data_IF_325883087492
#
_entry.id   IF_325883087492
#
_cell.length_a   1.000
_cell.length_b   1.000
_cell.length_c   1.000
_cell.angle_alpha   90.00
_cell.angle_beta   90.00
_cell.angle_gamma   90.00
#
_symmetry.space_group_name_H-M   'P 1'
#
loop_
_entity.id
_entity.type
_entity.pdbx_description
1 polymer ?
#
# COMPACT_ATOMS: atom_id res chain seq x y z
N UNK A 1 -29.46 52.12 -32.30
CA UNK A 1 -27.93 51.12 -33.41
C UNK A 1 -27.40 52.76 -32.96
N UNK A 2 -25.89 52.37 -32.16
CA UNK A 2 -24.92 51.20 -33.09
C UNK A 2 -24.84 50.13 -31.98
N UNK A 3 -24.42 48.61 -32.16
CA UNK A 3 -23.83 47.90 -31.62
C UNK A 3 -22.47 47.86 -31.25
N UNK A 4 -21.93 46.77 -30.54
CA UNK A 4 -20.92 45.85 -30.53
C UNK A 4 -19.59 47.35 -30.19
N UNK A 5 -18.74 46.98 -28.90
CA UNK A 5 -17.32 46.68 -29.16
C UNK A 5 -17.21 46.40 -27.55
N UNK A 6 -17.18 44.96 -26.88
CA UNK A 6 -16.10 44.18 -26.25
C UNK A 6 -15.72 42.51 -26.61
N UNK A 7 -14.64 42.56 -25.60
CA UNK A 7 -14.00 41.16 -25.53
C UNK A 7 -13.32 40.91 -26.94
N UNK A 8 -12.10 41.24 -26.59
CA UNK A 8 -10.74 40.44 -26.97
C UNK A 8 -9.86 40.21 -25.99
N UNK A 9 -9.22 38.84 -26.07
CA UNK A 9 -8.18 38.79 -24.49
C UNK A 9 -8.27 37.39 -24.08
N UNK A 10 -8.47 36.46 -24.91
CA UNK A 10 -7.52 35.44 -24.43
C UNK A 10 -6.80 35.31 -24.60
N UNK A 11 -5.13 35.18 -23.87
CA UNK A 11 -4.01 34.82 -24.28
C UNK A 11 -3.46 33.48 -24.23
N UNK A 12 -3.89 33.26 -25.66
CA UNK A 12 -3.59 31.61 -25.47
C UNK A 12 -1.54 31.45 -25.19
N UNK A 13 -1.55 31.09 -23.69
CA UNK A 13 -0.09 30.99 -23.58
C UNK A 13 0.27 29.43 -24.25
N UNK A 14 1.13 29.51 -25.58
CA UNK A 14 1.55 28.17 -25.90
C UNK A 14 2.54 28.12 -24.99
N UNK A 15 3.43 27.01 -24.05
CA UNK A 15 4.21 26.81 -23.78
C UNK A 15 5.10 25.50 -25.00
N UNK A 16 5.86 26.09 -25.38
CA UNK A 16 7.29 25.52 -26.26
C UNK A 16 7.40 24.40 -25.69
N UNK A 17 6.89 23.25 -26.03
CA UNK A 17 7.08 22.00 -25.69
C UNK A 17 8.15 21.68 -26.57
N UNK A 18 9.77 21.63 -26.22
CA UNK A 18 10.63 20.86 -27.06
C UNK A 18 10.29 19.50 -27.57
N UNK A 19 11.19 19.16 -28.52
CA UNK A 19 10.61 17.18 -29.17
C UNK A 19 11.16 16.77 -28.27
N UNK A 20 9.84 15.64 -27.23
CA UNK A 20 10.23 14.81 -26.22
C UNK A 20 10.83 13.74 -27.07
N UNK A 21 12.17 13.72 -26.49
CA UNK A 21 13.55 12.52 -26.73
C UNK A 21 12.18 11.10 -26.12
N UNK A 22 12.07 10.01 -27.37
CA UNK A 22 11.89 9.01 -27.41
C UNK A 22 11.89 8.35 -25.70
N UNK A 23 11.46 7.96 -25.11
CA UNK A 23 11.50 7.36 -23.62
C UNK A 23 11.02 5.61 -23.88
N UNK A 24 11.72 5.29 -23.21
CA UNK A 24 11.67 3.63 -23.32
C UNK A 24 10.49 3.34 -22.35
N UNK A 25 10.25 3.76 -21.63
CA UNK A 25 9.06 4.07 -20.52
C UNK A 25 8.77 4.92 -20.02
N UNK A 26 7.25 5.74 -19.22
CA UNK A 26 7.28 6.69 -18.33
C UNK A 26 7.36 6.05 -16.88
N UNK A 27 8.42 6.19 -15.76
CA UNK A 27 8.31 5.96 -14.80
C UNK A 27 7.98 7.32 -13.43
N UNK A 28 7.26 6.41 -12.53
CA UNK A 28 6.41 7.43 -11.84
C UNK A 28 6.55 7.53 -10.64
N UNK A 29 7.23 8.27 -9.19
CA UNK A 29 6.72 7.61 -7.85
C UNK A 29 5.72 7.87 -7.16
N UNK A 30 5.20 7.18 -6.81
CA UNK A 30 3.53 7.07 -6.36
C UNK A 30 3.94 7.37 -4.82
N UNK A 31 3.55 8.14 -4.07
CA UNK A 31 3.38 8.08 -2.42
C UNK A 31 1.93 8.54 -2.33
N UNK A 32 1.82 8.04 -1.19
CA UNK A 32 0.78 7.73 -0.43
C UNK A 32 0.68 8.24 0.85
N UNK A 33 -0.27 9.51 1.74
CA UNK A 33 0.04 9.26 3.16
C UNK A 33 1.03 9.85 3.16
N UNK A 34 2.06 11.01 3.26
CA UNK A 34 2.93 11.16 4.00
C UNK A 34 2.70 12.09 5.26
N UNK A 35 1.77 12.99 5.35
CA UNK A 35 0.92 12.65 6.33
C UNK A 35 1.91 13.64 7.57
N UNK A 36 2.04 14.35 7.54
CA UNK A 36 2.93 15.00 8.19
C UNK A 36 2.11 15.94 8.82
N UNK A 37 2.28 16.23 10.54
CA UNK A 37 1.48 16.73 11.31
C UNK A 37 2.14 17.89 11.86
N UNK A 38 3.76 17.81 11.92
CA UNK A 38 5.14 18.52 12.95
C UNK A 38 6.11 18.74 11.80
N UNK A 39 7.19 19.91 12.27
CA UNK A 39 8.57 19.69 11.66
C UNK A 39 9.30 18.70 11.88
N UNK A 40 8.82 17.94 12.81
CA UNK A 40 9.84 16.51 13.23
C UNK A 40 9.30 15.61 12.62
N UNK A 41 7.99 15.48 11.81
CA UNK A 41 7.83 14.99 10.41
C UNK A 41 7.75 14.90 9.48
N UNK A 42 8.11 16.31 9.17
CA UNK A 42 8.84 17.09 8.14
C UNK A 42 10.43 16.47 7.82
N UNK A 43 11.08 16.47 8.82
CA UNK A 43 12.46 16.06 8.75
C UNK A 43 12.37 14.55 9.15
N UNK A 44 11.40 13.64 9.55
CA UNK A 44 11.42 12.14 9.15
C UNK A 44 11.38 11.91 7.61
N UNK A 45 10.20 12.83 7.12
CA UNK A 45 9.81 12.32 5.44
C UNK A 45 11.40 12.74 4.83
N UNK A 46 11.76 13.83 5.27
CA UNK A 46 12.87 14.11 3.99
C UNK A 46 14.40 13.08 4.45
N UNK A 47 14.46 12.55 5.50
CA UNK A 47 15.45 11.94 5.84
C UNK A 47 15.21 10.36 5.38
N UNK A 48 13.92 10.14 5.70
CA UNK A 48 13.83 8.45 5.30
C UNK A 48 12.86 8.19 4.07
N UNK A 49 12.43 9.42 3.56
CA UNK A 49 12.01 9.02 1.71
C UNK A 49 12.86 9.79 1.06
N UNK A 50 12.60 11.22 1.49
CA UNK A 50 12.99 12.11 0.09
C UNK A 50 14.35 12.27 -0.34
N UNK A 51 15.84 11.72 0.71
CA UNK A 51 16.76 12.16 1.17
C UNK A 51 17.58 10.84 0.00
N UNK A 52 17.05 9.69 0.75
CA UNK A 52 17.63 8.34 0.03
C UNK A 52 17.38 8.55 -1.42
N UNK A 53 15.85 8.52 -1.66
CA UNK A 53 15.57 8.89 -2.92
C UNK A 53 16.45 9.45 -4.21
N UNK A 54 16.44 10.80 -3.37
CA UNK A 54 17.04 11.91 -4.33
C UNK A 54 19.35 11.38 -4.67
N UNK A 55 19.59 10.55 -3.47
CA UNK A 55 20.56 10.29 -3.57
C UNK A 55 20.93 9.03 -4.49
N UNK A 56 19.82 7.77 -5.02
CA UNK A 56 19.81 7.35 -5.57
C UNK A 56 18.87 8.13 -7.82
N UNK A 57 19.58 9.10 -7.38
CA UNK A 57 18.84 10.16 -8.99
C UNK A 57 17.03 9.96 -8.93
N UNK A 58 16.82 10.00 -7.98
CA UNK A 58 15.03 9.38 -8.16
C UNK A 58 14.53 8.68 -8.43
N UNK A 59 15.44 7.54 -8.68
CA UNK A 59 15.18 6.31 -9.61
C UNK A 59 14.95 6.32 -10.90
N UNK A 60 15.68 7.71 -11.45
CA UNK A 60 14.79 7.66 -12.53
C UNK A 60 13.45 8.07 -13.04
N UNK A 61 12.70 8.91 -12.31
CA UNK A 61 11.64 8.81 -12.06
C UNK A 61 11.25 10.20 -12.80
N UNK A 62 10.25 10.08 -13.81
CA UNK A 62 10.31 11.44 -14.98
C UNK A 62 8.91 12.03 -14.52
N UNK A 63 8.35 11.88 -13.08
CA UNK A 63 6.90 12.33 -12.20
C UNK A 63 6.71 11.73 -11.31
N UNK A 64 6.40 12.67 -10.38
CA UNK A 64 5.65 11.57 -9.03
C UNK A 64 4.33 12.20 -8.69
N UNK A 65 3.16 11.48 -8.06
CA UNK A 65 2.36 11.52 -7.27
C UNK A 65 2.05 11.56 -6.08
N UNK A 66 1.37 12.70 -5.33
CA UNK A 66 0.83 12.24 -4.17
C UNK A 66 -0.49 11.74 -3.75
N UNK A 67 -0.97 10.69 -3.43
CA UNK A 67 -2.66 10.10 -3.35
C UNK A 67 -2.95 10.64 -2.42
N UNK A 68 -3.42 11.81 -1.75
CA UNK A 68 -3.66 12.42 -0.77
C UNK A 68 -3.07 12.46 0.28
N UNK A 69 -3.67 12.93 1.86
CA UNK A 69 -2.99 13.27 2.72
C UNK A 69 -1.48 13.33 3.08
N UNK A 70 -1.30 14.55 2.39
CA UNK A 70 -0.07 15.24 1.98
C UNK A 70 0.82 15.66 3.71
N UNK A 71 -0.60 16.32 4.41
CA UNK A 71 -0.70 16.78 6.01
C UNK A 71 -1.70 15.84 6.82
N UNK A 72 -1.52 15.70 7.76
CA UNK A 72 -1.91 15.36 8.91
C UNK A 72 -3.19 17.00 9.56
N UNK A 73 -4.52 16.93 9.34
CA UNK A 73 -4.97 18.29 9.24
C UNK A 73 -4.62 19.36 9.50
N UNK A 74 -2.95 19.47 9.03
CA UNK A 74 -1.97 20.67 9.01
C UNK A 74 -1.79 21.25 7.84
N UNK A 75 -3.19 21.44 7.02
CA UNK A 75 -2.43 22.48 5.64
C UNK A 75 -1.55 23.43 5.87
N UNK A 76 -1.54 24.01 6.90
CA UNK A 76 -0.68 25.27 7.17
C UNK A 76 0.84 25.30 7.00
N UNK A 77 1.04 23.80 6.78
CA UNK A 77 2.39 22.95 6.05
C UNK A 77 2.76 22.30 4.98
N UNK A 78 1.80 23.08 3.92
CA UNK A 78 1.88 22.88 2.64
C UNK A 78 3.62 23.31 1.83
N UNK A 79 3.74 24.76 2.98
CA UNK A 79 5.04 24.96 2.13
C UNK A 79 6.08 24.03 2.13
N UNK A 80 6.43 23.87 3.41
CA UNK A 80 7.65 22.62 4.04
C UNK A 80 7.44 21.37 3.38
N UNK A 81 6.79 20.58 3.36
CA UNK A 81 6.15 19.37 2.84
C UNK A 81 6.79 19.21 1.47
N UNK A 82 6.42 20.77 0.70
CA UNK A 82 6.25 21.33 -0.82
C UNK A 82 7.96 21.19 -0.92
N UNK A 83 8.56 21.86 0.10
CA UNK A 83 10.06 21.85 0.15
C UNK A 83 11.11 21.06 0.20
N UNK A 84 10.18 19.99 1.11
CA UNK A 84 10.79 18.80 1.26
C UNK A 84 10.73 18.24 0.17
N UNK A 85 10.07 17.74 -0.99
CA UNK A 85 9.29 16.79 -1.70
C UNK A 85 10.29 17.42 -3.30
N UNK A 86 9.78 19.11 -3.49
CA UNK A 86 10.68 19.45 -4.36
C UNK A 86 12.07 19.31 -4.74
N UNK A 87 12.95 18.78 -3.28
CA UNK A 87 14.10 18.30 -3.16
C UNK A 87 14.75 17.31 -4.26
N UNK A 88 13.61 16.69 -4.94
CA UNK A 88 13.50 15.17 -5.53
C UNK A 88 14.09 16.16 -7.39
N UNK A 89 13.64 17.59 -7.38
CA UNK A 89 13.38 17.77 -8.67
C UNK A 89 13.00 17.38 -10.01
N UNK A 90 11.34 16.67 -9.93
CA UNK A 90 10.96 16.45 -10.71
C UNK A 90 9.19 16.84 -10.47
N UNK A 91 8.72 16.90 -11.86
CA UNK A 91 7.69 17.52 -12.04
C UNK A 91 6.64 16.78 -10.80
N UNK A 92 5.37 16.92 -10.02
CA UNK A 92 4.78 16.20 -9.11
C UNK A 92 3.20 16.32 -9.36
N UNK A 93 2.37 15.90 -9.30
CA UNK A 93 1.27 15.62 -9.14
C UNK A 93 0.62 15.39 -7.82
N UNK A 94 -0.59 16.45 -7.22
CA UNK A 94 -1.22 16.08 -5.72
C UNK A 94 -2.75 15.50 -6.21
N UNK A 95 -2.99 15.11 -5.34
CA UNK A 95 -4.82 14.21 -4.89
C UNK A 95 -5.08 14.55 -3.77
N UNK A 96 -6.02 15.82 -3.15
CA UNK A 96 -6.28 15.37 -1.78
C UNK A 96 -6.41 14.67 -1.23
N UNK A 97 -6.66 14.74 0.00
CA UNK A 97 -7.05 13.56 1.17
C UNK A 97 -8.11 13.91 1.65
N UNK A 98 -8.56 13.46 2.96
CA UNK A 98 -9.57 14.00 3.74
C UNK A 98 -8.76 14.52 4.91
N UNK A 99 -7.30 14.55 5.49
CA UNK A 99 -6.53 14.85 6.37
C UNK A 99 -6.45 16.97 5.49
N UNK A 100 -6.38 16.74 4.13
CA UNK A 100 -6.43 18.28 3.72
C UNK A 100 -7.03 18.94 3.73
N UNK A 101 -8.32 18.66 3.92
CA UNK A 101 -9.73 19.24 3.80
C UNK A 101 -9.16 20.72 4.81
N UNK A 102 -9.84 21.87 4.57
CA UNK A 102 -9.37 22.96 5.28
C UNK A 102 -9.92 22.79 6.89
N UNK A 103 -9.52 23.43 7.77
CA UNK A 103 -9.73 23.43 9.10
C UNK A 103 -11.22 24.09 9.22
N UNK A 104 -11.95 23.56 10.20
CA UNK A 104 -13.55 24.15 10.11
C UNK A 104 -14.43 24.11 8.97
N UNK A 105 -13.87 23.55 7.51
CA UNK A 105 -14.71 23.15 6.52
C UNK A 105 -16.56 22.39 6.91
N UNK A 106 -17.30 23.40 6.82
CA UNK A 106 -18.97 22.96 7.02
C UNK A 106 -19.70 21.70 5.89
N UNK A 107 -18.59 21.52 4.62
CA UNK A 107 -19.41 20.54 4.04
C UNK A 107 -18.59 20.93 2.62
N UNK A 108 -18.68 19.83 1.63
CA UNK A 108 -17.81 19.60 0.21
C UNK A 108 -17.66 20.86 -0.62
N UNK A 109 -18.25 21.83 -0.63
CA UNK A 109 -18.12 23.34 -1.38
C UNK A 109 -17.26 23.84 -0.61
N UNK A 110 -15.96 24.22 -1.11
CA UNK A 110 -14.94 25.36 -0.26
C UNK A 110 -14.16 24.55 1.14
N UNK A 111 -14.15 22.95 0.52
CA UNK A 111 -13.28 22.38 1.76
C UNK A 111 -11.97 22.35 1.61
N UNK A 112 -11.39 22.95 0.27
CA UNK A 112 -10.29 22.39 -0.33
C UNK A 112 -9.78 23.79 -0.61
N UNK A 113 -9.75 25.37 0.12
CA UNK A 113 -9.30 25.98 -0.75
C UNK A 113 -7.77 26.24 -0.64
N UNK A 114 -7.10 25.90 0.56
CA UNK A 114 -5.96 25.80 1.01
C UNK A 114 -5.40 24.62 -0.45
N UNK A 115 -5.93 23.96 0.11
CA UNK A 115 -5.25 22.85 -1.44
C UNK A 115 -4.93 23.82 -2.95
N UNK A 116 -6.41 24.56 -3.11
CA UNK A 116 -6.55 25.08 -4.28
C UNK A 116 -5.59 26.28 -5.22
N UNK A 117 -5.38 26.88 -3.31
CA UNK A 117 -3.98 27.71 -3.53
C UNK A 117 -2.90 26.95 -3.95
N UNK A 118 -2.66 26.22 -3.33
CA UNK A 118 -1.12 25.22 -3.12
C UNK A 118 -0.72 24.62 -4.67
N UNK A 119 -1.90 24.10 -4.62
CA UNK A 119 -1.90 22.71 -5.89
C UNK A 119 -2.45 22.98 -7.14
N UNK A 120 -3.68 23.84 -7.53
CA UNK A 120 -4.80 23.74 -8.02
C UNK A 120 -5.84 23.44 -8.18
N UNK A 121 -6.16 22.63 -9.47
CA UNK A 121 -7.33 22.16 -9.31
C UNK A 121 -7.16 20.38 -8.57
N UNK A 122 -8.59 20.14 -8.12
CA UNK A 122 -8.56 19.11 -6.80
C UNK A 122 -8.78 17.99 -8.09
N UNK A 123 -9.60 18.44 -9.36
CA UNK A 123 -9.81 16.88 -10.20
C UNK A 123 -9.45 17.98 -11.88
N UNK A 124 -8.46 17.15 -12.58
CA UNK A 124 -8.12 17.37 -13.54
C UNK A 124 -7.49 15.77 -14.11
N UNK A 125 -6.90 16.36 -15.87
CA UNK A 125 -6.28 15.31 -16.48
C UNK A 125 -5.14 15.94 -17.09
N UNK A 126 -4.05 14.89 -16.90
CA UNK A 126 -2.22 15.20 -17.12
C UNK A 126 -1.76 13.86 -17.92
N UNK A 127 -2.25 14.58 -19.47
CA UNK A 127 -1.59 13.22 -20.48
C UNK A 127 -0.19 13.35 -20.40
N UNK A 128 0.94 12.19 -20.90
CA UNK A 128 1.93 12.24 -20.94
C UNK A 128 1.59 10.92 -22.27
N UNK A 129 2.65 10.85 -23.38
CA UNK A 129 2.61 9.95 -24.25
C UNK A 129 1.87 8.46 -24.09
N UNK A 130 2.72 7.89 -23.07
CA UNK A 130 2.21 6.94 -22.41
C UNK A 130 1.00 6.57 -22.00
N UNK A 131 -0.01 7.08 -21.20
CA UNK A 131 -1.00 7.36 -20.54
C UNK A 131 -1.16 8.63 -20.39
N UNK A 132 -2.35 8.39 -19.92
CA UNK A 132 -3.17 9.88 -19.67
C UNK A 132 -4.18 9.71 -17.79
N UNK A 133 -3.30 10.31 -16.82
CA UNK A 133 -3.73 10.67 -15.58
C UNK A 133 -4.99 11.23 -15.17
N UNK A 134 -6.42 10.58 -14.46
CA UNK A 134 -6.81 11.23 -14.12
C UNK A 134 -6.73 11.40 -12.86
N UNK A 135 -6.52 12.59 -12.04
CA UNK A 135 -6.35 13.11 -11.19
C UNK A 135 -7.75 13.52 -10.63
N UNK A 136 -8.51 12.57 -9.15
CA UNK A 136 -9.79 12.86 -8.78
C UNK A 136 -9.54 12.72 -7.75
N UNK A 137 -10.06 14.33 -7.05
CA UNK A 137 -10.40 14.36 -5.56
C UNK A 137 -12.21 13.42 -5.51
N UNK A 138 -11.64 12.27 -4.79
CA UNK A 138 -12.93 10.94 -4.07
C UNK A 138 -13.37 11.49 -2.27
N UNK A 139 -12.72 12.92 -1.50
CA UNK A 139 -13.43 12.76 -0.35
C UNK A 139 -14.07 13.70 -0.42
N UNK A 140 -15.77 13.15 -0.37
CA UNK A 140 -16.60 13.91 -0.13
C UNK A 140 -17.04 14.75 1.11
N UNK A 141 -16.73 15.56 1.91
CA UNK A 141 -17.08 16.12 2.94
C UNK A 141 -18.48 16.47 3.53
N UNK A 142 -19.19 15.66 4.23
CA UNK A 142 -20.41 15.58 4.95
C UNK A 142 -20.92 16.82 6.29
N UNK A 143 -21.90 17.50 5.67
CA UNK A 143 -22.39 18.47 6.51
C UNK A 143 -22.20 19.00 7.50
N UNK A 144 -21.50 19.65 8.26
CA UNK A 144 -21.71 19.93 9.90
C UNK A 144 -20.57 20.22 10.21
N UNK A 145 -20.28 20.22 11.35
CA UNK A 145 -19.21 20.79 12.23
C UNK A 145 -18.07 20.02 12.36
N UNK A 146 -18.14 18.67 11.61
CA UNK A 146 -17.71 17.73 12.28
C UNK A 146 -16.52 17.04 11.39
N UNK A 147 -15.64 16.02 11.74
CA UNK A 147 -14.51 15.42 10.46
C UNK A 147 -15.13 14.57 9.71
N UNK A 148 -16.17 14.19 9.32
CA UNK A 148 -17.16 13.44 9.01
C UNK A 148 -17.01 13.43 7.51
N UNK A 149 -16.86 12.57 6.56
CA UNK A 149 -16.90 12.41 4.90
C UNK A 149 -16.98 11.25 4.42
N UNK A 150 -16.77 11.07 2.99
CA UNK A 150 -17.46 9.51 2.93
C UNK A 150 -16.70 9.58 0.99
N UNK A 151 -16.23 8.37 1.15
CA UNK A 151 -15.86 8.29 -0.30
C UNK A 151 -16.80 8.63 -1.64
N UNK A 152 -16.65 9.34 -2.81
CA UNK A 152 -17.53 9.60 -3.77
C UNK A 152 -17.15 10.49 -4.76
N UNK A 153 -18.00 10.59 -5.56
CA UNK A 153 -17.56 11.45 -7.17
C UNK A 153 -18.53 12.64 -6.96
N UNK A 154 -18.01 13.73 -7.46
CA UNK A 154 -18.87 15.22 -7.53
C UNK A 154 -19.55 15.28 -9.02
N UNK A 155 -20.96 15.82 -9.14
CA UNK A 155 -21.03 15.62 -10.40
C UNK A 155 -20.07 16.68 -11.66
N UNK A 156 -19.74 17.27 -11.45
CA UNK A 156 -18.96 17.95 -12.20
C UNK A 156 -17.56 17.19 -12.49
N UNK A 157 -17.39 16.31 -12.03
CA UNK A 157 -16.34 15.05 -11.94
C UNK A 157 -16.57 14.12 -12.99
N UNK A 158 -17.80 13.97 -13.02
CA UNK A 158 -18.46 13.21 -13.76
C UNK A 158 -18.91 13.94 -15.18
N UNK A 159 -19.48 14.77 -14.85
CA UNK A 159 -19.44 15.38 -16.15
C UNK A 159 -18.40 15.64 -17.12
N UNK A 160 -17.18 16.13 -16.42
CA UNK A 160 -15.59 16.36 -16.87
C UNK A 160 -15.20 14.68 -17.93
N UNK A 161 -15.17 13.54 -17.11
CA UNK A 161 -15.31 12.15 -17.39
C UNK A 161 -16.05 11.74 -18.72
N UNK A 162 -17.49 12.17 -18.50
CA UNK A 162 -18.44 12.21 -19.56
C UNK A 162 -18.16 12.98 -21.07
N UNK A 163 -17.47 14.27 -20.63
CA UNK A 163 -17.42 14.87 -21.80
C UNK A 163 -15.57 14.79 -22.58
N UNK A 164 -14.43 13.90 -21.60
CA UNK A 164 -13.38 13.54 -21.82
C UNK A 164 -13.29 12.04 -22.50
N UNK A 165 -14.02 11.41 -21.72
CA UNK A 165 -13.54 10.02 -21.88
C UNK A 165 -14.04 9.10 -23.19
N UNK A 166 -14.84 9.96 -24.31
CA UNK A 166 -15.23 9.04 -25.71
C UNK A 166 -14.16 9.81 -26.82
N UNK A 167 -13.24 10.63 -26.76
CA UNK A 167 -12.16 11.39 -27.32
C UNK A 167 -10.96 10.38 -27.01
N UNK A 168 -10.70 9.46 -25.76
CA UNK A 168 -9.58 8.97 -25.75
C UNK A 168 -9.11 7.56 -26.48
N UNK A 169 -7.93 7.76 -26.73
CA UNK A 169 -7.73 6.07 -26.83
C UNK A 169 -7.37 5.21 -26.23
N UNK A 170 -7.85 4.04 -26.68
CA UNK A 170 -7.72 3.17 -25.78
C UNK A 170 -6.78 1.73 -25.84
N UNK A 171 -5.71 2.03 -26.66
CA UNK A 171 -4.73 1.37 -26.63
C UNK A 171 -3.06 2.66 -25.46
N UNK A 172 -3.45 3.27 -24.94
CA UNK A 172 -2.73 3.99 -23.61
C UNK A 172 -3.06 3.29 -22.33
N UNK A 173 -2.67 3.74 -21.30
CA UNK A 173 -3.28 3.73 -20.10
C UNK A 173 -3.62 4.32 -19.40
N UNK A 174 -5.15 4.27 -19.14
CA UNK A 174 -5.69 5.30 -18.01
C UNK A 174 -6.00 4.79 -16.91
N UNK A 175 -4.58 5.80 -16.14
CA UNK A 175 -5.03 5.89 -14.49
C UNK A 175 -5.01 6.97 -13.69
N UNK A 176 -6.36 6.30 -12.91
CA UNK A 176 -7.23 6.89 -12.03
C UNK A 176 -6.55 7.11 -10.93
N UNK A 177 -5.92 8.54 -10.31
CA UNK A 177 -5.72 8.42 -8.98
C UNK A 177 -6.31 9.21 -8.45
N UNK A 178 -6.21 8.56 -7.00
CA UNK A 178 -7.34 9.23 -5.58
C UNK A 178 -7.04 8.93 -4.44
N UNK A 179 -7.86 9.12 -3.88
CA UNK A 179 -7.03 9.28 -2.15
C UNK A 179 -8.06 7.78 -1.57
N UNK A 180 -9.19 7.71 -1.46
CA UNK A 180 -9.98 6.99 -0.58
C UNK A 180 -10.60 5.55 -1.58
N UNK A 181 -10.38 4.37 -1.28
CA UNK A 181 -10.01 3.50 -2.42
C UNK A 181 -11.97 2.67 -2.69
N UNK A 182 -11.82 2.68 -4.05
CA UNK A 182 -13.41 2.18 -4.24
C UNK A 182 -13.57 1.11 -3.63
N UNK A 183 -12.87 -0.31 -3.21
CA UNK A 183 -13.45 -1.51 -2.87
C UNK A 183 -13.90 -0.55 -1.38
N UNK A 184 -15.09 -1.17 -1.24
CA UNK A 184 -15.53 -1.17 0.66
C UNK A 184 -14.82 -2.07 1.41
N UNK A 185 -14.12 -0.69 2.33
CA UNK A 185 -13.43 -0.93 3.81
C UNK A 185 -14.45 -0.85 4.93
N UNK A 186 -15.42 -0.69 5.01
CA UNK A 186 -16.13 -0.95 5.86
C UNK A 186 -16.50 -2.48 6.68
N UNK A 187 -16.55 -2.21 8.05
CA UNK A 187 -16.92 -3.99 8.76
C UNK A 187 -18.42 -4.41 8.29
N UNK A 188 -19.02 -5.58 8.41
CA UNK A 188 -20.03 -5.68 7.81
C UNK A 188 -21.19 -4.88 8.29
N UNK A 189 -22.13 -4.34 7.47
CA UNK A 189 -23.59 -3.74 8.54
C UNK A 189 -23.16 -2.85 8.72
N UNK A 190 -21.72 -1.69 8.37
CA UNK A 190 -21.63 -0.07 8.83
C UNK A 190 -21.93 0.45 7.72
N UNK A 191 -21.94 1.45 7.34
CA UNK A 191 -21.80 2.59 6.58
C UNK A 191 -20.94 1.98 5.26
N UNK A 192 -20.94 2.49 3.83
CA UNK A 192 -19.92 1.95 2.71
C UNK A 192 -19.16 3.01 3.06
N UNK A 193 -18.02 2.97 2.86
CA UNK A 193 -16.49 3.80 2.78
C UNK A 193 -16.20 4.44 1.40
N UNK A 194 -16.59 4.36 0.33
CA UNK A 194 -17.26 4.80 -0.82
C UNK A 194 -18.70 4.78 -1.08
N UNK A 195 -19.12 5.80 -1.78
CA UNK A 195 -20.81 5.75 -2.50
C UNK A 195 -20.58 5.10 -3.49
N UNK A 196 -21.63 3.75 -3.34
CA UNK A 196 -21.33 2.81 -4.32
C UNK A 196 -21.97 3.11 -5.67
N UNK A 197 -23.27 4.11 -5.48
CA UNK A 197 -24.07 4.53 -6.83
C UNK A 197 -22.72 5.09 -7.87
N UNK A 198 -21.83 6.07 -6.74
CA UNK A 198 -20.81 6.97 -7.75
C UNK A 198 -19.70 5.94 -7.97
N UNK A 199 -19.67 4.89 -7.58
CA UNK A 199 -18.35 3.80 -8.00
C UNK A 199 -19.11 3.04 -9.14
N UNK A 200 -20.43 2.56 -9.18
CA UNK A 200 -20.77 1.89 -10.32
C UNK A 200 -21.41 2.54 -11.55
N UNK A 201 -21.69 4.22 -11.55
CA UNK A 201 -21.40 4.85 -12.13
C UNK A 201 -20.12 5.17 -12.96
N UNK A 202 -18.90 5.39 -12.58
CA UNK A 202 -17.60 5.12 -12.50
C UNK A 202 -17.26 4.33 -13.22
N UNK A 203 -17.18 2.69 -12.94
CA UNK A 203 -17.34 1.97 -13.89
C UNK A 203 -18.04 1.33 -15.11
N UNK A 204 -19.11 1.94 -15.11
CA UNK A 204 -19.82 1.77 -16.27
C UNK A 204 -18.96 2.66 -17.14
N UNK A 205 -18.64 4.06 -16.90
CA UNK A 205 -17.85 4.76 -17.96
C UNK A 205 -16.75 4.36 -18.38
N UNK A 206 -15.62 3.13 -17.43
CA UNK A 206 -14.77 3.09 -17.77
C UNK A 206 -14.76 1.50 -18.18
N UNK A 207 -15.63 0.40 -18.11
CA UNK A 207 -15.83 -0.53 -18.59
C UNK A 207 -15.44 -1.09 -20.52
N UNK A 208 -15.11 -0.29 -21.03
CA UNK A 208 -14.84 -0.46 -22.84
C UNK A 208 -13.35 0.21 -22.60
N UNK A 209 -12.56 0.39 -21.96
CA UNK A 209 -11.09 1.05 -21.94
C UNK A 209 -10.87 -0.65 -21.60
N UNK A 210 -9.38 -0.92 -22.11
CA UNK A 210 -9.18 -2.17 -21.95
C UNK A 210 -8.01 -2.02 -21.07
N UNK A 211 -7.26 -1.06 -20.71
CA UNK A 211 -5.92 -0.82 -19.58
C UNK A 211 -6.52 0.20 -18.56
N UNK A 212 -6.81 -0.30 -17.55
CA UNK A 212 -7.39 1.05 -16.73
C UNK A 212 -6.64 0.07 -15.11
N UNK A 213 -5.57 1.31 -15.02
CA UNK A 213 -5.47 1.17 -13.33
C UNK A 213 -5.88 2.34 -12.53
N UNK A 214 -6.25 1.92 -11.20
CA UNK A 214 -6.75 2.83 -10.08
C UNK A 214 -5.83 2.92 -9.24
N UNK A 215 -5.39 4.33 -8.62
CA UNK A 215 -4.70 4.41 -7.28
C UNK A 215 -5.12 5.31 -6.44
N UNK A 216 -5.24 4.56 -4.95
CA UNK A 216 -5.70 4.89 -3.96
C UNK A 216 -4.68 4.99 -2.63
N UNK A 217 -5.18 5.30 -1.63
CA UNK A 217 -4.01 5.66 -0.90
C UNK A 217 -5.07 5.47 0.75
N UNK A 218 -4.71 6.37 1.53
CA UNK A 218 -6.12 6.53 2.83
C UNK A 218 -5.86 4.79 3.95
N UNK A 219 -5.32 4.07 3.50
CA UNK A 219 -5.32 3.07 4.54
C UNK A 219 -4.52 2.68 5.52
N UNK A 220 -3.56 2.99 5.06
CA UNK A 220 -2.00 2.97 5.70
C UNK A 220 -1.59 1.09 5.82
N UNK A 221 -2.10 0.39 4.66
CA UNK A 221 -1.60 -0.86 4.85
C UNK A 221 -1.59 -0.54 3.07
N UNK A 222 -1.42 -2.00 2.36
CA UNK A 222 -0.99 -1.98 0.72
C UNK A 222 -1.67 -3.03 0.54
N UNK A 223 -2.43 -2.77 -1.08
CA UNK A 223 -3.39 -3.98 -1.30
C UNK A 223 -3.43 -3.98 -2.64
N UNK A 224 -3.15 -5.02 -3.43
CA UNK A 224 -3.67 -5.07 -4.96
C UNK A 224 -5.57 -5.47 -4.90
N UNK A 225 -6.12 -4.77 -5.55
CA UNK A 225 -7.81 -5.19 -5.31
C UNK A 225 -8.26 -5.74 -6.96
N UNK A 226 -8.75 -6.38 -7.23
CA UNK A 226 -9.55 -6.76 -8.45
C UNK A 226 -10.67 -6.83 -8.64
N UNK A 227 -11.52 -5.48 -8.71
CA UNK A 227 -12.70 -5.30 -8.93
C UNK A 227 -13.63 -5.99 -9.78
N UNK A 228 -14.96 -6.88 -9.22
CA UNK A 228 -15.29 -8.11 -10.68
C UNK A 228 -16.97 -7.28 -10.30
N UNK A 229 -17.85 -8.79 -11.10
CA UNK A 229 -19.13 -8.21 -11.41
C UNK A 229 -19.77 -7.91 -9.68
N UNK A 230 -19.33 -8.56 -8.80
CA UNK A 230 -19.80 -8.43 -7.29
C UNK A 230 -19.63 -6.83 -6.73
N UNK A 231 -18.04 -6.23 -7.28
CA UNK A 231 -18.30 -4.91 -7.14
C UNK A 231 -19.03 -4.22 -8.35
N UNK A 232 -19.84 -4.54 -8.87
CA UNK A 232 -20.20 -3.54 -9.59
C UNK A 232 -19.54 -3.00 -10.99
N UNK A 233 -18.77 -3.81 -11.04
CA UNK A 233 -17.33 -3.99 -12.52
C UNK A 233 -17.80 -4.85 -13.59
N UNK A 234 -18.01 -4.34 -15.01
CA UNK A 234 -18.95 -5.12 -15.76
C UNK A 234 -17.65 -5.42 -17.01
N UNK A 235 -16.56 -4.62 -16.70
CA UNK A 235 -15.54 -4.75 -18.00
C UNK A 235 -15.26 -6.29 -18.29
N UNK A 236 -14.28 -6.27 -19.38
CA UNK A 236 -14.03 -7.43 -20.34
C UNK A 236 -13.23 -8.51 -19.22
N UNK A 237 -12.25 -7.78 -18.54
CA UNK A 237 -10.93 -8.40 -17.37
C UNK A 237 -11.49 -7.58 -15.86
N UNK A 238 -10.67 -8.18 -14.82
CA UNK A 238 -11.12 -7.53 -13.59
C UNK A 238 -10.49 -6.14 -13.61
N UNK A 239 -10.72 -5.09 -13.05
CA UNK A 239 -10.51 -3.78 -12.81
C UNK A 239 -8.99 -4.05 -11.79
N UNK A 240 -8.16 -3.23 -12.16
CA UNK A 240 -6.74 -3.43 -11.12
C UNK A 240 -7.50 -2.00 -10.27
N UNK A 241 -7.10 -2.45 -9.32
CA UNK A 241 -7.07 -0.97 -8.20
C UNK A 241 -5.74 -1.37 -7.36
N UNK A 242 -5.18 -0.47 -7.10
CA UNK A 242 -3.50 -0.35 -6.47
C UNK A 242 -3.67 0.49 -5.04
N UNK A 243 -3.72 0.12 -4.19
CA UNK A 243 -3.97 0.80 -2.81
C UNK A 243 -2.78 0.17 -2.45
N UNK A 244 -1.90 2.07 -2.50
CA UNK A 244 -0.50 2.53 -2.44
C UNK A 244 -0.34 2.31 -0.31
N UNK A 245 0.61 1.99 -0.52
CA UNK A 245 0.94 1.61 1.03
C UNK A 245 1.30 3.06 1.21
N UNK A 246 1.67 3.93 2.58
CA UNK A 246 1.92 4.99 3.08
C UNK A 246 3.57 5.41 3.43
N UNK A 247 3.84 6.39 2.80
CA UNK A 247 4.54 7.18 3.54
C UNK A 247 5.11 7.39 4.24
N UNK A 248 4.22 8.35 5.40
CA UNK A 248 4.38 7.66 6.91
C UNK A 248 4.00 6.86 7.23
N UNK A 249 4.13 5.54 6.41
CA UNK A 249 3.81 4.29 7.37
C UNK A 249 3.01 4.30 8.10
N UNK A 250 2.90 3.63 9.68
CA UNK A 250 2.29 3.90 10.79
C UNK A 250 2.52 5.42 11.20
N UNK A 251 1.88 6.73 10.67
CA UNK A 251 2.03 7.92 11.29
C UNK A 251 2.68 8.67 11.90
N UNK A 252 4.33 8.25 10.90
CA UNK A 252 5.82 8.37 12.00
C UNK A 252 5.71 7.84 13.45
N UNK A 253 5.17 6.81 13.60
CA UNK A 253 4.92 5.96 14.79
C UNK A 253 6.47 4.64 15.00
N UNK A 254 6.06 4.02 16.05
CA UNK A 254 7.24 2.84 16.58
C UNK A 254 8.39 3.67 17.20
N UNK A 255 8.81 1.99 17.64
CA UNK A 255 10.57 2.63 18.45
C UNK A 255 11.36 2.94 17.30
N UNK A 256 12.35 4.24 17.40
CA UNK A 256 12.60 4.89 16.70
C UNK A 256 14.13 4.00 16.90
N UNK A 257 14.54 4.10 15.62
CA UNK A 257 16.09 3.86 15.20
C UNK A 257 17.50 4.56 15.63
N UNK A 258 18.72 4.01 15.59
CA UNK A 258 19.64 5.04 15.89
C UNK A 258 19.94 6.69 15.37
N UNK A 259 19.05 6.84 14.67
CA UNK A 259 19.26 7.97 13.62
C UNK A 259 17.95 8.96 14.62
N UNK A 260 17.10 8.00 15.68
CA UNK A 260 15.88 8.47 16.03
C UNK A 260 14.75 8.82 15.05
N UNK A 261 14.67 7.91 13.67
CA UNK A 261 13.42 7.86 12.77
C UNK A 261 13.01 6.38 13.41
N UNK A 262 11.26 6.83 13.53
CA UNK A 262 10.39 5.31 13.77
C UNK A 262 10.85 4.47 12.73
N UNK A 263 10.37 3.59 13.21
CA UNK A 263 10.25 1.98 12.72
C UNK A 263 8.87 1.94 12.08
N UNK A 264 8.02 3.16 11.34
CA UNK A 264 6.88 2.80 10.97
C UNK A 264 6.04 1.92 10.59
N UNK A 265 6.42 0.83 10.59
CA UNK A 265 5.55 -0.12 10.16
C UNK A 265 3.90 0.05 10.23
N UNK A 266 3.66 0.08 9.00
CA UNK A 266 2.38 -0.20 8.76
C UNK A 266 1.00 -1.51 9.56
N UNK A 267 -0.21 -1.46 9.50
CA UNK A 267 -0.62 -2.43 10.14
C UNK A 267 -0.95 -3.59 9.77
N UNK A 268 -0.88 -3.84 8.44
CA UNK A 268 -0.86 -4.89 7.89
C UNK A 268 0.70 -5.78 7.86
N UNK A 269 1.74 -5.20 8.41
CA UNK A 269 3.18 -5.42 8.60
C UNK A 269 4.17 -4.79 7.58
N UNK A 270 3.71 -4.19 6.57
CA UNK A 270 4.18 -3.60 5.57
C UNK A 270 5.08 -2.42 5.94
N UNK A 271 6.34 -2.30 5.76
CA UNK A 271 7.39 -0.79 6.47
C UNK A 271 6.72 0.23 5.50
N UNK A 272 7.49 1.80 6.04
CA UNK A 272 6.38 2.29 5.41
C UNK A 272 7.52 2.79 4.27
N UNK A 273 7.34 3.45 2.78
CA UNK A 273 8.27 3.42 1.71
C UNK A 273 7.29 4.74 0.95
N UNK A 274 7.67 3.90 -0.47
CA UNK A 274 6.96 4.35 -1.95
C UNK A 274 6.97 3.34 -2.78
N UNK A 275 6.24 3.36 -3.87
CA UNK A 275 6.07 2.75 -4.53
C UNK A 275 6.38 3.52 -6.07
N UNK A 276 6.30 2.73 -7.12
CA UNK A 276 7.39 3.27 -8.33
C UNK A 276 6.04 2.07 -9.55
N UNK A 277 5.64 3.20 -10.32
CA UNK A 277 5.25 2.66 -11.55
C UNK A 277 5.25 3.12 -12.70
N UNK A 278 6.06 2.04 -13.66
CA UNK A 278 6.82 1.99 -15.18
C UNK A 278 5.89 1.60 -15.79
N UNK A 279 5.39 2.45 -17.12
CA UNK A 279 4.28 2.30 -18.07
C UNK A 279 5.22 2.18 -19.46
N UNK A 280 5.10 1.34 -20.35
CA UNK A 280 5.57 1.73 -21.61
C UNK A 280 4.69 1.79 -22.62
N UNK A 281 5.73 2.13 -23.82
CA UNK A 281 4.83 2.94 -24.58
C UNK A 281 3.54 2.51 -25.14
N UNK A 282 3.49 1.38 -25.07
CA UNK A 282 1.94 0.34 -25.05
C UNK A 282 0.60 0.47 -24.37
N UNK A 283 1.36 1.50 -23.07
CA UNK A 283 0.49 1.01 -21.92
C UNK A 283 0.32 0.20 -20.88
N UNK A 284 1.49 -1.14 -20.93
CA UNK A 284 1.60 -2.07 -19.78
C UNK A 284 2.33 -1.41 -19.33
N UNK A 285 2.43 -1.72 -17.80
CA UNK A 285 2.81 -0.90 -16.78
C UNK A 285 3.36 -2.32 -15.55
N UNK A 286 4.55 -1.54 -14.98
CA UNK A 286 4.70 -2.32 -13.61
C UNK A 286 4.39 -2.15 -12.70
N UNK A 287 4.58 -2.51 -11.39
CA UNK A 287 4.86 -2.10 -10.25
C UNK A 287 5.60 -2.66 -9.06
N UNK A 288 5.97 -1.36 -8.14
CA UNK A 288 6.77 -2.18 -7.18
C UNK A 288 6.85 -1.44 -6.14
N UNK A 289 7.12 -2.06 -4.37
CA UNK A 289 7.36 -1.22 -3.07
C UNK A 289 8.75 -0.73 -3.57
N UNK A 290 8.99 -0.13 -2.36
CA UNK A 290 10.46 0.24 -1.77
C UNK A 290 10.43 0.39 -0.81
N UNK A 291 10.33 -0.63 0.41
CA UNK A 291 10.94 -0.03 1.95
C UNK A 291 11.48 0.96 2.13
N UNK A 292 11.20 2.33 2.75
CA UNK A 292 12.05 3.43 3.05
C UNK A 292 13.26 3.03 3.36
N UNK A 293 13.42 2.09 4.28
CA UNK A 293 14.73 1.55 4.81
C UNK A 293 14.94 -0.46 5.13
N UNK A 294 16.13 -0.66 4.34
CA UNK A 294 16.01 -2.09 4.45
C UNK A 294 17.24 -2.40 5.13
N UNK A 295 17.31 -3.46 5.84
CA UNK A 295 18.09 -3.90 7.42
C UNK A 295 19.15 -4.65 6.14
N UNK A 296 20.68 -3.82 6.56
CA UNK A 296 21.71 -3.95 5.89
C UNK A 296 22.21 -5.37 5.91
N UNK A 297 22.12 -6.26 6.93
CA UNK A 297 22.22 -7.83 7.64
C UNK A 297 21.24 -8.83 8.18
N UNK A 298 19.77 -8.40 7.45
CA UNK A 298 18.58 -9.46 7.45
C UNK A 298 18.09 -9.77 6.33
N UNK A 299 18.68 -11.10 5.92
CA UNK A 299 18.02 -11.38 4.78
C UNK A 299 16.56 -12.22 5.07
N UNK A 300 15.93 -12.21 6.13
CA UNK A 300 14.60 -12.39 5.94
C UNK A 300 13.61 -10.94 6.07
N UNK A 301 14.74 -9.67 5.57
CA UNK A 301 13.77 -8.88 5.38
C UNK A 301 14.76 -8.56 3.77
N UNK A 302 13.90 -8.10 2.58
CA UNK A 302 13.94 -7.78 1.57
C UNK A 302 13.48 -7.16 1.19
N UNK A 303 13.57 -6.50 0.02
CA UNK A 303 12.33 -5.00 -0.78
C UNK A 303 11.33 -5.62 -1.23
N UNK A 304 10.85 -7.01 -1.60
CA UNK A 304 9.94 -8.02 -2.23
C UNK A 304 9.41 -8.70 -0.66
N UNK A 305 9.41 -8.61 0.19
CA UNK A 305 9.04 -9.33 1.80
C UNK A 305 9.63 -9.59 2.76
N UNK A 306 9.31 -9.79 4.18
CA UNK A 306 9.81 -9.78 5.54
C UNK A 306 9.15 -11.17 5.83
N UNK A 307 10.29 -12.03 6.44
CA UNK A 307 9.84 -13.06 7.07
C UNK A 307 9.76 -13.39 8.19
N UNK A 308 9.01 -14.15 9.03
CA UNK A 308 9.14 -14.48 10.52
C UNK A 308 8.70 -15.52 10.33
N UNK A 309 9.91 -16.69 11.30
CA UNK A 309 10.11 -18.01 11.97
C UNK A 309 10.73 -18.08 13.79
N UNK A 310 10.24 -18.93 14.16
CA UNK A 310 10.49 -19.06 15.74
C UNK A 310 12.43 -19.57 15.60
N UNK A 311 12.88 -18.63 16.01
CA UNK A 311 13.97 -19.07 16.31
C UNK A 311 14.72 -20.77 16.89
N UNK A 312 13.95 -21.11 17.61
CA UNK A 312 14.28 -22.51 18.08
C UNK A 312 12.75 -23.28 17.92
N UNK A 313 12.84 -24.51 17.53
CA UNK A 313 12.19 -25.38 18.25
C UNK A 313 12.58 -26.78 18.75
N UNK A 314 11.79 -27.51 19.81
CA UNK A 314 12.33 -28.55 19.92
C UNK A 314 12.12 -30.01 19.13
N UNK A 315 13.13 -30.85 18.88
CA UNK A 315 13.16 -32.20 17.92
C UNK A 315 12.18 -33.13 18.69
N UNK A 316 11.32 -33.07 17.63
CA UNK A 316 10.41 -34.32 17.58
C UNK A 316 8.75 -33.90 18.32
N UNK A 317 8.93 -32.14 18.16
CA UNK A 317 7.65 -31.64 18.82
C UNK A 317 6.94 -32.10 17.79
N UNK A 318 5.45 -31.69 18.32
CA UNK A 318 4.16 -31.62 17.18
C UNK A 318 4.34 -30.17 16.19
N UNK A 319 4.10 -30.67 15.54
CA UNK A 319 4.52 -29.21 14.02
C UNK A 319 3.83 -28.53 13.96
N UNK A 320 3.32 -27.33 15.13
CA UNK A 320 2.12 -26.65 15.28
C UNK A 320 3.03 -25.22 14.49
N UNK A 321 4.00 -25.09 14.65
CA UNK A 321 4.63 -23.78 14.21
C UNK A 321 5.46 -23.71 12.73
N UNK A 322 5.14 -22.11 12.17
CA UNK A 322 5.41 -22.28 10.67
C UNK A 322 6.81 -20.65 10.40
N UNK A 323 7.04 -20.81 9.30
CA UNK A 323 7.74 -19.53 9.11
C UNK A 323 6.63 -18.71 8.15
N UNK A 324 6.25 -17.23 8.08
CA UNK A 324 5.75 -16.66 7.82
C UNK A 324 6.19 -15.51 6.84
N UNK A 325 5.58 -15.34 5.27
CA UNK A 325 6.51 -14.66 4.48
C UNK A 325 5.09 -13.30 4.44
N UNK A 326 5.94 -11.97 4.67
CA UNK A 326 4.82 -10.96 4.44
C UNK A 326 5.18 -10.84 3.40
N UNK A 327 4.47 -10.80 2.07
CA UNK A 327 5.06 -10.54 0.72
C UNK A 327 4.13 -9.41 0.16
N UNK A 328 5.13 -8.12 0.14
CA UNK A 328 4.06 -6.63 -0.31
C UNK A 328 3.19 -6.54 -1.23
N UNK A 329 3.84 -6.78 -2.30
CA UNK A 329 3.21 -6.95 -3.83
C UNK A 329 2.46 -7.90 -3.95
N UNK A 330 2.03 -9.02 -3.18
CA UNK A 330 1.66 -10.42 -3.27
C UNK A 330 -0.03 -9.91 -3.76
N UNK A 331 -0.30 -11.07 -4.59
CA UNK A 331 -1.84 -10.64 -5.10
C UNK A 331 -2.79 -11.62 -5.07
N UNK A 332 -3.51 -12.49 -4.91
CA UNK A 332 -4.57 -13.22 -4.15
C UNK A 332 -4.44 -14.49 -4.91
N UNK A 333 -4.12 -14.58 -6.07
CA UNK A 333 -3.23 -15.91 -6.63
C UNK A 333 -1.92 -16.07 -6.91
N UNK A 334 -0.77 -15.07 -5.99
CA UNK A 334 0.79 -15.07 -5.82
C UNK A 334 1.10 -16.77 -5.16
N UNK A 335 1.87 -17.06 -6.14
CA UNK A 335 2.55 -18.15 -5.55
C UNK A 335 3.90 -17.92 -4.29
N UNK A 336 3.62 -18.36 -3.39
CA UNK A 336 4.49 -18.55 -2.26
C UNK A 336 5.44 -19.77 -1.85
N UNK A 337 6.32 -19.85 -2.09
CA UNK A 337 6.99 -21.68 -1.63
C UNK A 337 8.33 -21.09 -1.09
N UNK A 338 8.44 -22.52 -0.07
CA UNK A 338 9.56 -22.58 0.61
C UNK A 338 10.45 -23.68 0.62
N UNK A 339 11.59 -23.65 0.92
CA UNK A 339 11.74 -25.06 1.46
C UNK A 339 13.31 -24.88 2.40
N UNK A 340 13.83 -26.35 2.80
CA UNK A 340 14.83 -26.37 4.25
C UNK A 340 15.78 -26.70 3.85
N UNK A 341 17.29 -26.45 3.72
CA UNK A 341 18.00 -26.88 3.68
C UNK A 341 18.23 -27.52 2.45
N UNK A 342 17.76 -26.64 1.14
CA UNK A 342 17.87 -27.10 0.21
C UNK A 342 17.06 -28.14 -0.64
N UNK A 343 16.26 -28.53 0.64
CA UNK A 343 15.16 -29.74 -0.49
C UNK A 343 14.35 -29.47 -1.32
N UNK A 344 13.13 -29.98 -1.26
CA UNK A 344 12.33 -30.08 -2.44
C UNK A 344 11.17 -28.52 -1.85
N UNK A 345 11.12 -27.76 -2.58
CA UNK A 345 10.15 -26.15 -2.95
C UNK A 345 8.62 -27.03 -2.15
N UNK A 346 7.72 -26.03 -1.16
CA UNK A 346 6.39 -26.58 -1.02
C UNK A 346 5.74 -25.37 -1.07
N UNK A 347 4.78 -25.89 -1.18
CA UNK A 347 3.58 -24.18 -1.10
C UNK A 347 3.54 -23.95 0.09
N UNK A 348 3.75 -22.38 0.12
CA UNK A 348 3.41 -21.99 1.93
C UNK A 348 1.33 -21.42 0.92
N UNK A 349 0.43 -21.66 2.51
CA UNK A 349 -0.48 -21.46 2.10
C UNK A 349 -0.96 -19.98 2.38
N UNK A 350 -1.91 -19.13 1.82
CA UNK A 350 -1.91 -17.83 1.91
C UNK A 350 -3.03 -17.66 3.52
N UNK A 351 -2.86 -16.66 4.45
CA UNK A 351 -3.74 -16.58 5.57
C UNK A 351 -3.76 -15.03 5.54
N UNK A 352 -5.17 -15.24 6.33
CA UNK A 352 -5.50 -14.03 6.49
C UNK A 352 -5.64 -13.34 8.12
N UNK A 353 -4.38 -12.88 8.79
CA UNK A 353 -4.02 -12.83 10.20
C UNK A 353 -3.05 -11.81 9.80
N UNK A 354 -2.93 -11.01 11.55
CA UNK A 354 -1.72 -9.68 11.57
C UNK A 354 -0.52 -11.00 11.20
N UNK A 355 0.08 -9.89 11.17
CA UNK A 355 2.00 -10.08 10.73
C UNK A 355 2.70 -10.32 11.92
N UNK A 356 2.76 -11.70 12.27
CA UNK A 356 4.09 -11.74 13.53
C UNK A 356 4.92 -10.84 13.94
N UNK A 357 5.35 -10.29 13.09
CA UNK A 357 6.73 -9.20 13.26
C UNK A 357 6.02 -8.26 13.64
N UNK A 358 4.74 -7.08 13.64
CA UNK A 358 4.34 -6.27 14.19
C UNK A 358 3.39 -7.05 15.43
N UNK A 359 2.72 -7.75 15.59
CA UNK A 359 2.32 -8.56 16.59
C UNK A 359 3.09 -8.82 17.53
N UNK A 360 4.38 -8.95 17.39
CA UNK A 360 6.01 -8.80 18.62
C UNK A 360 6.23 -7.37 18.60
N UNK A 361 6.07 -6.41 18.03
CA UNK A 361 6.04 -4.98 18.30
C UNK A 361 5.34 -4.56 19.10
N UNK A 362 3.96 -5.02 19.11
CA UNK A 362 2.61 -4.72 19.54
C UNK A 362 3.14 -5.35 21.74
N UNK A 363 3.31 -6.41 21.29
CA UNK A 363 3.94 -7.15 22.45
C UNK A 363 4.71 -6.37 23.74
N UNK A 364 5.73 -5.94 22.66
CA UNK A 364 7.25 -5.39 23.06
C UNK A 364 6.60 -3.87 23.80
N UNK A 365 5.80 -3.12 22.72
CA UNK A 365 5.54 -2.15 23.45
C UNK A 365 4.08 -2.06 24.69
N UNK A 366 3.72 -3.32 24.80
CA UNK A 366 2.52 -3.70 25.94
C UNK A 366 3.51 -3.57 27.48
N UNK A 367 4.61 -4.00 27.28
CA UNK A 367 5.78 -5.06 28.12
C UNK A 367 6.26 -3.78 28.69
N UNK A 368 6.79 -3.06 27.93
CA UNK A 368 7.31 -1.95 28.58
C UNK A 368 7.36 -0.86 29.60
N UNK A 369 8.37 -0.60 30.26
CA UNK A 369 8.62 -0.15 32.06
C UNK A 369 8.30 1.40 31.63
N UNK A 370 8.56 1.76 30.31
CA UNK A 370 9.01 3.25 29.79
C UNK A 370 8.61 3.39 28.39
N UNK A 371 8.24 4.37 27.90
CA UNK A 371 7.71 4.79 26.47
C UNK A 371 9.00 4.28 25.20
N UNK A 372 8.68 3.63 24.34
CA UNK A 372 9.65 3.21 23.11
C UNK A 372 9.80 3.64 22.25
N UNK A 373 8.62 4.85 22.11
CA UNK A 373 8.62 5.69 21.08
C UNK A 373 7.66 7.04 21.69
N UNK A 374 7.51 8.09 20.81
CA UNK A 374 6.79 9.60 21.12
C UNK A 374 5.34 8.84 20.98
N UNK A 375 5.15 7.90 19.78
CA UNK A 375 3.86 7.43 19.37
C UNK A 375 4.19 6.17 19.19
N UNK A 376 3.16 4.93 19.86
CA UNK A 376 3.59 3.58 19.70
C UNK A 376 2.97 2.81 17.90
N UNK A 377 3.42 1.75 18.09
CA UNK A 377 3.59 0.63 16.97
C UNK A 377 2.05 0.83 16.63
N UNK A 378 1.33 1.01 15.65
CA UNK A 378 -0.48 0.88 15.45
C UNK A 378 -0.55 -0.86 15.27
N UNK A 379 -1.69 -0.90 16.14
CA UNK A 379 -1.98 -2.51 16.49
C UNK A 379 -2.45 -3.32 14.99
N UNK A 380 -1.72 -4.56 14.75
CA UNK A 380 -1.27 -5.32 13.98
C UNK A 380 -3.52 -5.33 13.32
N UNK A 381 -3.05 -5.12 12.19
CA UNK A 381 -4.43 -5.72 11.62
C UNK A 381 -4.01 -7.00 10.50
N UNK A 382 -5.28 -7.17 10.02
CA UNK A 382 -4.96 -8.37 9.24
C UNK A 382 -4.31 -8.34 7.66
N UNK A 383 -3.54 -8.47 7.37
CA UNK A 383 -2.53 -8.38 6.24
C UNK A 383 -3.53 -9.78 5.22
N UNK A 384 -3.46 -8.60 4.02
CA UNK A 384 -4.15 -9.38 3.01
C UNK A 384 -2.78 -10.69 2.10
N UNK A 385 -1.71 -10.48 2.55
CA UNK A 385 -0.53 -10.37 1.45
C UNK A 385 0.43 -11.52 2.49
N UNK A 386 -0.17 -12.13 3.23
CA UNK A 386 0.66 -13.04 4.17
C UNK A 386 0.68 -15.03 4.10
N UNK A 387 1.44 -15.33 3.88
CA UNK A 387 1.61 -16.82 3.50
C UNK A 387 2.37 -17.47 5.19
N UNK A 388 1.54 -18.71 5.15
CA UNK A 388 2.39 -19.58 6.00
C UNK A 388 2.89 -20.77 5.38
N UNK A 389 3.84 -21.03 6.47
CA UNK A 389 4.74 -22.84 5.72
C UNK A 389 5.12 -23.13 7.47
N UNK A 390 5.13 -24.67 7.24
CA UNK A 390 4.59 -25.71 8.62
C UNK A 390 6.66 -26.19 8.72
N UNK A 391 6.68 -25.69 9.81
CA UNK A 391 8.46 -26.05 10.12
C UNK A 391 8.36 -27.39 10.50
N UNK A 392 9.16 -28.30 9.82
CA UNK A 392 9.37 -29.32 10.71
C UNK A 392 10.12 -29.12 11.55
N UNK A 393 10.47 -30.80 12.10
CA UNK A 393 10.25 -30.91 14.03
C UNK A 393 11.08 -31.83 13.96
N UNK A 394 11.24 -32.92 13.07
CA UNK A 394 11.72 -34.28 12.62
C UNK A 394 13.25 -34.69 11.60
N UNK A 395 13.60 -33.09 11.61
CA UNK A 395 14.91 -33.15 10.72
C UNK A 395 16.21 -33.23 11.95
N UNK A 396 16.99 -33.19 11.74
CA UNK A 396 18.56 -33.57 12.32
C UNK A 396 18.70 -32.46 13.77
N UNK A 397 19.06 -32.51 14.79
CA UNK A 397 19.05 -31.33 15.49
C UNK A 397 19.96 -30.33 15.08
N UNK A 398 20.18 -29.16 15.19
CA UNK A 398 20.90 -28.11 14.57
C UNK A 398 20.09 -26.95 13.85
N UNK A 399 20.86 -26.10 12.88
CA UNK A 399 20.22 -25.27 12.57
C UNK A 399 20.06 -25.50 11.09
N UNK A 400 18.41 -25.12 10.66
CA UNK A 400 18.41 -25.02 9.22
C UNK A 400 18.01 -23.82 8.49
N UNK A 401 17.99 -23.96 7.76
CA UNK A 401 17.91 -22.60 6.31
C UNK A 401 16.68 -22.94 5.93
N UNK A 402 15.78 -21.30 6.00
CA UNK A 402 14.47 -22.00 5.29
C UNK A 402 14.77 -20.70 4.20
N UNK A 403 14.52 -21.06 2.98
CA UNK A 403 14.63 -20.36 1.72
C UNK A 403 13.08 -20.05 1.61
N UNK A 404 12.49 -18.97 1.05
CA UNK A 404 11.29 -18.57 1.03
C UNK A 404 11.11 -18.04 -0.56
N UNK A 405 10.10 -18.04 -1.40
CA UNK A 405 10.46 -17.45 -2.90
C UNK A 405 9.17 -17.06 -3.46
N UNK A 406 8.77 -16.28 -4.29
CA UNK A 406 7.46 -15.44 -4.83
C UNK A 406 7.78 -15.85 -6.03
N UNK A 407 6.94 -15.46 -6.90
CA UNK A 407 7.14 -15.33 -8.45
C UNK A 407 6.01 -13.91 -8.84
N UNK A 408 6.83 -13.29 -8.64
CA UNK A 408 5.89 -11.63 -8.87
C UNK A 408 5.99 -11.53 -10.11
N UNK A 409 4.74 -10.86 -10.24
CA UNK A 409 4.20 -10.70 -11.98
C UNK A 409 5.19 -9.85 -12.72
N UNK A 410 5.54 -8.93 -12.84
CA UNK A 410 6.48 -7.44 -12.83
C UNK A 410 7.82 -8.13 -12.80
N UNK A 411 8.58 -8.67 -11.66
CA UNK A 411 9.92 -8.51 -11.06
C UNK A 411 9.95 -10.15 -11.42
N UNK A 412 9.39 -10.74 -11.28
CA UNK A 412 10.13 -12.19 -11.29
C UNK A 412 9.95 -12.85 -10.03
N UNK A 413 10.88 -14.03 -10.12
CA UNK A 413 11.12 -14.41 -8.99
C UNK A 413 12.05 -13.94 -7.61
N UNK A 414 11.61 -13.51 -6.81
CA UNK A 414 12.46 -12.89 -5.46
C UNK A 414 12.22 -13.84 -4.03
N UNK A 415 13.34 -13.60 -3.69
CA UNK A 415 13.78 -14.44 -2.80
C UNK A 415 13.88 -13.83 -0.94
N UNK A 416 13.75 -14.30 -0.08
CA UNK A 416 14.43 -13.86 0.96
C UNK A 416 14.85 -15.34 2.17
N UNK A 417 15.48 -15.20 3.69
CA UNK A 417 15.78 -16.42 3.59
C UNK A 417 15.78 -16.08 5.45
N UNK A 418 15.69 -17.33 5.99
CA UNK A 418 15.96 -17.21 7.71
C UNK A 418 16.11 -18.38 8.06
N UNK A 419 16.20 -18.38 9.30
CA UNK A 419 16.88 -19.66 10.25
C UNK A 419 15.93 -20.22 11.12
N UNK A 420 16.31 -21.14 11.92
CA UNK A 420 15.28 -22.14 12.72
C UNK A 420 16.08 -23.22 13.37
N UNK A 421 16.63 -23.03 14.40
CA UNK A 421 17.38 -24.62 15.35
C UNK A 421 16.29 -25.00 15.81
N UNK A 422 16.79 -26.56 15.42
CA UNK A 422 15.68 -27.64 16.45
C UNK A 422 16.74 -28.24 17.59
N UNK A 423 16.55 -27.76 18.66
CA UNK A 423 17.13 -28.14 19.79
C UNK A 423 16.51 -29.91 20.71
N UNK A 424 17.49 -30.44 21.10
CA UNK A 424 16.99 -31.70 21.83
C UNK A 424 16.71 -31.03 22.82
N UNK A 425 15.86 -31.38 23.62
CA UNK A 425 14.98 -31.33 24.72
C UNK A 425 15.38 -33.20 25.92
N UNK A 426 16.20 -32.96 26.93
CA UNK A 426 15.94 -34.15 27.49
C UNK A 426 14.82 -34.23 28.14
N UNK A 427 13.95 -35.63 28.28
CA UNK A 427 12.25 -35.09 28.40
C UNK A 427 12.63 -34.93 30.56
N UNK A 428 12.56 -33.38 30.79
CA UNK A 428 12.03 -33.04 32.28
C UNK A 428 10.79 -34.08 32.85
N UNK A 429 11.63 -34.66 34.32
CA UNK A 429 10.48 -35.54 34.72
C UNK A 429 9.05 -34.69 34.84
N UNK A 430 8.43 -35.62 34.13
CA UNK A 430 6.79 -35.04 33.86
C UNK A 430 5.76 -35.42 32.47
N UNK A 431 6.87 -35.78 31.40
CA UNK A 431 6.23 -35.57 30.16
C UNK A 431 5.48 -37.25 29.69
N UNK A 432 5.05 -38.20 30.60
CA UNK A 432 4.28 -38.94 30.67
C UNK A 432 2.87 -39.15 30.83
N UNK A 433 2.10 -38.04 30.54
CA UNK A 433 0.87 -38.22 30.78
C UNK A 433 -0.16 -37.68 29.83
N UNK A 434 -0.06 -37.60 28.50
CA UNK A 434 -0.73 -36.90 27.65
C UNK A 434 -1.45 -37.83 26.78
N UNK A 435 -0.60 -39.35 26.10
CA UNK A 435 -0.62 -40.66 25.26
C UNK A 435 -1.74 -41.62 26.00
N UNK A 436 -1.68 -41.47 26.97
CA UNK A 436 -3.34 -42.07 28.12
C UNK A 436 -4.32 -42.40 27.91
N UNK A 437 -4.95 -40.64 27.60
CA UNK A 437 -6.03 -40.24 27.56
C UNK A 437 -7.08 -40.51 25.94
N UNK A 438 -6.15 -40.98 24.92
CA UNK A 438 -6.98 -40.66 23.99
C UNK A 438 -6.96 -41.83 23.07
N UNK A 439 -6.40 -43.02 23.43
CA UNK A 439 -6.35 -44.14 22.80
C UNK A 439 -7.23 -45.67 22.99
N UNK A 440 -8.30 -45.57 21.72
CA UNK A 440 -9.19 -47.07 21.38
C UNK A 440 -9.87 -47.39 22.00
N UNK A 441 -11.41 -47.49 22.57
CA UNK A 441 -11.91 -48.29 22.79
C UNK A 441 -11.97 -49.07 21.60
N UNK A 442 -11.55 -50.67 21.75
CA UNK A 442 -11.33 -51.40 20.86
C UNK A 442 -12.83 -52.14 21.63
N UNK A 443 -13.70 -52.42 20.73
CA UNK A 443 -14.90 -53.51 20.80
C UNK A 443 -14.26 -54.99 20.59
N UNK A 444 -14.10 -55.53 21.46
CA UNK A 444 -14.19 -57.19 22.13
C UNK A 444 -15.40 -58.17 21.59
N UNK A 445 -15.90 -58.25 20.34
CA UNK A 445 -16.92 -59.14 20.40
C UNK A 445 -16.86 -60.74 21.18
N UNK A 446 -17.67 -61.03 22.09
CA UNK A 446 -17.77 -62.14 22.89
C UNK A 446 -19.24 -62.82 22.49
N UNK A 447 -19.07 -63.67 21.80
CA UNK A 447 -20.49 -64.66 21.99
C UNK A 447 -20.41 -65.90 22.80
N UNK A 448 -21.53 -65.32 23.65
CA UNK A 448 -21.88 -66.90 24.05
C UNK A 448 -23.68 -66.56 24.39
#
# INVERSE_FOLDING_TARGET
>A
MPLLRWITGIALLLALAGPATARDALTVLLFADPQVKSARDIDYYARDIVEPLRADGGMGADLGITLGDIVDDAVALYPEVNAATARLGIPWLHVPGNHDLDPGAEGDAGSLSAFHRSYGPDSYVREEPEAAFVVLDNVVKLPGAGSGYVGGLREDQFAMLEAWLPAQPHDRLLVLAMHIPLFDTAAPGRAETFRRADRERLFAMLRDFPKVLVLSGHRHTQRHYRHGPADGWHGATPLHEYNVGAASGAFWSGAPDAEGIPDATMADGTPNGHALLRIAPDGDYRLSWHPARLPTHDPAFTQAMALHAPAVLRHGAYPAWAVYANVFMAEDDSVVEYRIDRGDWRAMAKVLRADPRLLAENVRDDAAGALRGYDRSPEAEVSAHLWRGALPTDLAPGEHEVEVRTFDRWHGEQRALTRYRLDQAAPGHGASRWKAAHGGTGLATATR
#
